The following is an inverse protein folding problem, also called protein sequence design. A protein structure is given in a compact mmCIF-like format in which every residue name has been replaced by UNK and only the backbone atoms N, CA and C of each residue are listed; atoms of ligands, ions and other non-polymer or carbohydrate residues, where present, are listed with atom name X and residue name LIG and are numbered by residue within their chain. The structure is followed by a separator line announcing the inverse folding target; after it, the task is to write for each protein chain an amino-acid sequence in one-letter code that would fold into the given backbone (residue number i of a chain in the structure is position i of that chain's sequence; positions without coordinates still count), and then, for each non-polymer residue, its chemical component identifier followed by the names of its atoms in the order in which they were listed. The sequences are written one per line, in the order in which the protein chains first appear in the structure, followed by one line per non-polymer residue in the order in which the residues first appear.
data_IF_180828610954
#
_entry.id   IF_180828610954
#
_cell.length_a   1.000
_cell.length_b   1.000
_cell.length_c   1.000
_cell.angle_alpha   90.00
_cell.angle_beta   90.00
_cell.angle_gamma   90.00
#
_symmetry.space_group_name_H-M   'P 1'
#
loop_
_entity.id
_entity.type
_entity.pdbx_description
1 polymer ?
#
# COMPACT_ATOMS: atom_id res chain seq x y z
N UNK A 1 2.82 33.94 77.94
CA UNK A 1 2.58 35.46 77.66
C UNK A 1 1.42 35.84 78.09
N UNK A 2 1.25 36.61 79.20
CA UNK A 2 0.35 37.56 79.59
C UNK A 2 -0.85 36.66 80.42
N UNK A 3 -1.65 36.51 81.77
CA UNK A 3 -1.82 37.83 82.63
C UNK A 3 -2.04 37.09 84.07
N UNK A 4 -1.50 37.30 85.00
CA UNK A 4 -2.19 38.30 86.17
C UNK A 4 -2.79 37.17 87.04
N UNK A 5 -2.90 37.44 88.26
CA UNK A 5 -2.81 38.32 89.74
C UNK A 5 -3.36 37.81 90.81
N UNK A 6 -2.33 37.99 91.87
CA UNK A 6 -2.97 38.08 93.51
C UNK A 6 -4.71 37.79 93.85
N UNK A 7 -5.14 37.13 95.07
CA UNK A 7 -4.82 38.11 96.68
C UNK A 7 -5.32 37.16 97.56
N UNK A 8 -4.90 36.86 98.53
CA UNK A 8 -5.24 37.12 100.02
C UNK A 8 -6.06 36.46 100.64
N UNK A 9 -5.40 35.71 101.63
CA UNK A 9 -6.25 35.27 102.77
C UNK A 9 -6.27 36.71 103.49
N UNK A 10 -7.04 36.67 104.63
CA UNK A 10 -6.94 37.31 105.87
C UNK A 10 -8.12 37.62 107.18
N UNK A 11 -7.52 37.35 108.59
CA UNK A 11 -8.64 37.53 109.37
C UNK A 11 -9.01 35.88 109.80
N UNK A 12 -9.04 35.14 110.85
CA UNK A 12 -8.30 35.67 112.26
C UNK A 12 -8.02 34.93 113.12
N UNK A 13 -7.28 35.31 114.45
CA UNK A 13 -7.01 34.48 115.92
C UNK A 13 -7.87 35.17 116.57
N UNK A 14 -8.28 34.48 117.95
CA UNK A 14 -7.48 33.74 118.96
C UNK A 14 -8.22 32.72 119.79
N UNK A 15 -7.21 32.04 120.82
CA UNK A 15 -8.05 31.79 121.86
C UNK A 15 -7.87 29.82 122.06
N UNK A 16 -6.60 29.89 122.79
CA UNK A 16 -6.81 28.50 123.24
C UNK A 16 -7.84 28.66 124.49
N UNK A 17 -8.14 27.38 125.74
CA UNK A 17 -7.07 26.51 125.95
C UNK A 17 -7.34 25.01 125.91
N UNK A 18 -6.32 24.04 126.21
CA UNK A 18 -6.30 23.20 126.97
C UNK A 18 -7.11 22.50 128.07
N UNK A 19 -7.37 21.38 128.05
CA UNK A 19 -7.10 20.37 129.02
C UNK A 19 -7.47 19.40 128.35
N UNK A 20 -6.88 18.31 127.87
CA UNK A 20 -6.62 16.72 128.68
C UNK A 20 -8.13 16.01 128.00
N UNK A 21 -7.94 14.53 127.77
CA UNK A 21 -7.94 13.97 126.94
C UNK A 21 -9.32 12.97 126.60
N UNK A 22 -10.46 13.08 125.44
CA UNK A 22 -11.55 12.01 125.31
C UNK A 22 -10.79 10.91 124.40
N UNK A 23 -10.86 9.58 124.50
CA UNK A 23 -10.50 8.82 123.79
C UNK A 23 -11.43 8.25 122.87
N UNK A 24 -12.67 9.19 122.48
CA UNK A 24 -13.67 9.49 121.32
C UNK A 24 -13.12 9.81 119.97
N UNK A 25 -11.89 10.21 120.62
CA UNK A 25 -11.80 11.24 119.10
C UNK A 25 -10.36 10.58 118.94
N UNK A 26 -9.47 9.26 119.15
CA UNK A 26 -8.63 8.11 118.64
C UNK A 26 -9.46 6.97 117.77
N UNK A 27 -10.78 6.98 118.25
CA UNK A 27 -11.61 6.42 117.13
C UNK A 27 -12.53 7.34 115.80
N UNK A 28 -12.17 8.42 116.12
CA UNK A 28 -13.03 8.72 114.53
C UNK A 28 -11.61 9.57 114.09
N UNK A 29 -10.12 9.14 114.65
CA UNK A 29 -9.21 9.38 113.54
C UNK A 29 -8.85 7.86 112.77
N UNK A 30 -8.93 7.11 113.53
CA UNK A 30 -8.70 5.53 113.11
C UNK A 30 -9.80 5.28 112.13
N UNK A 31 -11.24 5.96 111.84
CA UNK A 31 -11.52 5.26 111.28
C UNK A 31 -11.77 6.35 109.70
N UNK A 32 -11.46 7.91 109.55
CA UNK A 32 -11.15 8.65 109.16
C UNK A 32 -9.26 8.25 108.30
N UNK A 33 -8.79 7.33 108.62
CA UNK A 33 -7.57 6.68 108.11
C UNK A 33 -8.13 5.41 107.51
N UNK A 34 -8.66 5.01 108.24
CA UNK A 34 -9.39 3.95 107.38
C UNK A 34 -10.32 4.16 106.17
N UNK A 35 -10.58 4.82 106.28
CA UNK A 35 -11.61 5.15 105.29
C UNK A 35 -10.67 6.48 104.04
N UNK A 36 -9.67 6.96 104.35
CA UNK A 36 -8.53 7.52 103.25
C UNK A 36 -7.71 6.37 102.85
N UNK A 37 -7.52 5.45 103.77
CA UNK A 37 -6.55 4.05 103.01
C UNK A 37 -7.64 3.11 102.10
N UNK A 38 -8.62 3.20 102.15
CA UNK A 38 -9.96 2.39 100.90
C UNK A 38 -9.78 3.47 100.12
N UNK A 39 -10.17 4.56 100.44
CA UNK A 39 -10.19 5.33 99.19
C UNK A 39 -8.40 5.40 98.30
N UNK A 40 -7.43 5.26 98.83
CA UNK A 40 -6.13 5.71 98.80
C UNK A 40 -6.15 4.03 97.57
N UNK A 41 -6.91 2.79 98.38
CA UNK A 41 -6.70 1.47 97.52
C UNK A 41 -7.81 1.03 96.49
N UNK A 42 -8.83 2.45 96.71
CA UNK A 42 -9.90 2.38 95.51
C UNK A 42 -9.42 3.31 94.05
N UNK A 43 -8.35 4.06 94.88
CA UNK A 43 -8.09 5.09 93.45
C UNK A 43 -6.36 4.69 93.03
N UNK A 44 -5.87 3.67 93.49
CA UNK A 44 -5.01 2.71 93.20
C UNK A 44 -5.34 1.40 91.85
N UNK A 45 -6.42 0.94 92.58
CA UNK A 45 -7.05 0.12 91.71
C UNK A 45 -7.67 0.71 90.68
N UNK A 46 -8.49 1.50 90.61
CA UNK A 46 -9.31 2.41 89.27
C UNK A 46 -7.79 2.89 88.70
N UNK A 47 -6.84 3.63 89.14
CA UNK A 47 -5.67 3.83 88.11
C UNK A 47 -5.09 2.70 87.65
N UNK A 48 -5.15 1.56 88.29
CA UNK A 48 -4.43 0.49 87.56
C UNK A 48 -5.58 -0.57 86.44
N UNK A 49 -6.69 0.05 86.84
CA UNK A 49 -8.13 -0.37 86.01
C UNK A 49 -7.72 0.83 84.59
N UNK A 50 -7.44 1.65 84.55
CA UNK A 50 -7.97 2.62 83.50
C UNK A 50 -6.35 2.47 82.53
N UNK A 51 -5.29 2.22 83.59
CA UNK A 51 -3.69 1.90 82.79
C UNK A 51 -4.03 0.83 82.19
N UNK A 52 -4.67 -0.23 82.15
CA UNK A 52 -5.25 -1.60 81.87
C UNK A 52 -6.22 -1.19 80.52
N UNK A 53 -6.98 -0.55 80.69
CA UNK A 53 -8.06 0.32 79.65
C UNK A 53 -7.25 1.06 78.48
N UNK A 54 -6.59 1.67 78.66
CA UNK A 54 -5.26 2.89 78.31
C UNK A 54 -3.86 2.01 77.19
N UNK A 55 -4.07 0.76 77.62
CA UNK A 55 -2.89 -0.11 77.20
C UNK A 55 -3.88 -1.06 76.26
N UNK A 56 -4.88 -1.71 76.88
CA UNK A 56 -5.65 -2.37 75.63
C UNK A 56 -6.00 -1.30 74.44
N UNK A 57 -6.48 -0.28 74.54
CA UNK A 57 -6.91 0.85 73.56
C UNK A 57 -5.73 1.25 72.64
N UNK A 58 -4.85 1.52 73.12
CA UNK A 58 -3.39 1.28 72.31
C UNK A 58 -3.21 0.13 71.29
N UNK A 59 -3.33 -0.91 72.39
CA UNK A 59 -3.08 -2.32 71.60
C UNK A 59 -4.31 -2.48 70.14
N UNK A 60 -4.99 -2.15 70.46
CA UNK A 60 -6.35 -1.73 69.61
C UNK A 60 -6.10 -1.36 68.36
N UNK A 61 -5.57 0.18 68.94
CA UNK A 61 -5.84 1.28 68.17
C UNK A 61 -4.29 1.02 66.75
N UNK A 62 -3.35 0.06 68.10
CA UNK A 62 -2.41 0.00 66.99
C UNK A 62 -2.29 -1.35 65.35
N UNK A 63 -3.49 -2.26 66.05
CA UNK A 63 -3.96 -3.22 65.03
C UNK A 63 -4.88 -2.49 63.82
N UNK A 64 -5.76 -1.78 64.14
CA UNK A 64 -6.51 -0.63 63.26
C UNK A 64 -5.88 0.35 62.40
N UNK A 65 -5.01 0.47 63.04
CA UNK A 65 -4.07 1.59 61.98
C UNK A 65 -2.73 0.34 61.01
N UNK A 66 -2.54 -0.88 61.42
CA UNK A 66 -2.04 -1.93 61.02
C UNK A 66 -2.91 -2.42 59.53
N UNK A 67 -4.02 -2.67 60.21
CA UNK A 67 -5.11 -3.31 58.91
C UNK A 67 -5.54 -1.75 57.98
N UNK A 68 -6.30 -0.48 58.60
CA UNK A 68 -6.25 0.63 57.68
C UNK A 68 -4.97 0.93 56.66
N UNK A 69 -3.30 0.32 57.25
CA UNK A 69 -2.26 0.71 56.51
C UNK A 69 -2.27 -0.31 55.04
N UNK A 70 -2.81 -1.65 55.52
CA UNK A 70 -2.42 -3.11 54.67
C UNK A 70 -3.48 -2.69 53.48
N UNK A 71 -5.19 -2.41 54.23
CA UNK A 71 -6.08 -1.88 52.89
C UNK A 71 -5.89 -0.93 52.19
N UNK A 72 -5.31 0.09 52.64
CA UNK A 72 -4.71 1.04 51.83
C UNK A 72 -3.62 1.00 50.79
N UNK A 73 -2.52 -0.30 51.46
CA UNK A 73 -1.68 -0.88 50.16
C UNK A 73 -2.29 -1.95 49.31
N UNK A 74 -3.07 -2.47 49.99
CA UNK A 74 -4.25 -3.30 48.79
C UNK A 74 -4.78 -2.77 48.08
N UNK A 75 -5.55 -1.59 47.98
CA UNK A 75 -5.57 -0.13 47.07
C UNK A 75 -5.62 0.25 46.42
N UNK A 76 -3.96 0.56 46.66
CA UNK A 76 -2.93 1.03 45.61
C UNK A 76 -2.78 -0.31 44.77
N UNK A 77 -2.44 -0.84 45.12
CA UNK A 77 -2.17 -2.45 44.48
C UNK A 77 -2.73 -2.60 43.79
N UNK A 78 -4.29 -2.95 43.78
CA UNK A 78 -5.64 -3.15 42.56
C UNK A 78 -5.61 -1.57 41.62
N UNK A 79 -5.24 -0.26 42.06
CA UNK A 79 -5.51 0.86 41.37
C UNK A 79 -4.06 0.83 40.58
N UNK A 80 -3.08 0.37 40.85
CA UNK A 80 -2.11 -0.26 40.06
C UNK A 80 -1.93 -1.10 38.73
N UNK A 81 -2.50 -2.24 39.19
CA UNK A 81 -2.96 -3.34 38.27
C UNK A 81 -4.07 -2.90 37.42
N UNK A 82 -5.13 -1.87 37.72
CA UNK A 82 -6.36 -1.56 36.54
C UNK A 82 -5.69 -0.77 36.10
N UNK A 83 -4.88 -0.16 36.22
CA UNK A 83 -3.86 0.98 35.32
C UNK A 83 -3.10 0.08 34.50
N UNK A 84 -2.63 -0.61 34.81
CA UNK A 84 -1.46 -1.42 33.89
C UNK A 84 -2.48 -2.36 33.00
N UNK A 85 -3.99 -2.99 33.58
CA UNK A 85 -4.55 -3.38 32.64
C UNK A 85 -5.62 -2.70 31.46
N UNK A 86 -5.30 -1.33 31.75
CA UNK A 86 -5.91 -0.23 30.47
C UNK A 86 -5.29 0.32 29.75
N UNK A 87 -3.75 0.22 30.30
CA UNK A 87 -2.63 0.63 29.63
C UNK A 87 -2.58 -0.26 28.54
N UNK A 88 -2.67 -1.86 28.72
CA UNK A 88 -2.28 -2.96 27.84
C UNK A 88 -3.60 -2.88 27.14
N UNK A 89 -5.03 -2.68 27.59
CA UNK A 89 -6.14 -2.88 26.38
C UNK A 89 -5.63 -1.83 25.60
N UNK A 90 -5.54 -0.56 25.80
CA UNK A 90 -5.03 0.54 25.14
C UNK A 90 -3.90 0.32 24.30
N UNK A 91 -2.98 0.00 24.20
CA UNK A 91 -2.01 -0.68 23.39
C UNK A 91 -2.63 -1.83 22.32
N UNK A 92 -2.93 -2.73 22.91
CA UNK A 92 -3.71 -3.90 22.26
C UNK A 92 -4.46 -2.90 21.20
N UNK A 93 -5.60 -2.37 21.62
CA UNK A 93 -6.55 -1.50 20.64
C UNK A 93 -5.49 -1.01 19.47
N UNK A 94 -4.48 -0.02 19.91
CA UNK A 94 -3.61 0.95 19.12
C UNK A 94 -2.91 -0.20 17.72
N UNK A 95 -1.91 -1.35 18.54
CA UNK A 95 -1.59 -1.93 17.80
C UNK A 95 -2.45 -2.58 16.84
N UNK A 96 -3.91 -3.09 16.85
CA UNK A 96 -4.87 -3.13 16.34
C UNK A 96 -5.45 -2.28 14.89
N UNK A 97 -5.37 -0.59 15.13
CA UNK A 97 -5.57 -0.01 14.45
C UNK A 97 -4.64 0.47 14.04
N UNK A 98 -3.58 0.57 14.36
CA UNK A 98 -2.05 0.41 13.04
C UNK A 98 -1.88 -0.61 12.05
N UNK A 99 -2.49 -1.97 12.57
CA UNK A 99 -2.58 -2.69 11.53
C UNK A 99 -3.81 -2.96 10.27
N UNK A 100 -4.58 -2.24 10.53
CA UNK A 100 -5.36 -2.09 9.96
C UNK A 100 -5.78 -0.73 9.24
N UNK A 101 -4.58 0.03 9.60
CA UNK A 101 -4.48 1.65 8.75
C UNK A 101 -3.14 0.60 8.06
N UNK A 102 -2.19 -0.12 8.09
CA UNK A 102 -1.09 -0.41 7.32
C UNK A 102 -1.91 -1.01 5.92
N UNK A 103 -2.68 -1.80 6.34
CA UNK A 103 -3.55 -3.21 5.70
C UNK A 103 -4.33 -1.80 4.35
N UNK A 104 -4.91 -0.94 4.75
CA UNK A 104 -5.29 0.21 4.08
C UNK A 104 -4.27 0.74 3.19
N UNK A 105 -3.36 1.27 3.68
CA UNK A 105 -2.44 2.20 2.73
C UNK A 105 -1.90 1.20 1.63
N UNK A 106 -1.33 -0.05 2.19
CA UNK A 106 -1.14 -1.52 1.00
C UNK A 106 -1.86 -1.56 -0.11
N UNK A 107 -3.12 -1.68 0.83
CA UNK A 107 -4.20 -1.55 -1.16
C UNK A 107 -4.63 -0.46 -1.33
N UNK A 108 -4.15 0.59 -1.34
CA UNK A 108 -4.36 1.70 -1.88
C UNK A 108 -3.04 1.66 -2.72
N UNK A 109 -2.02 1.51 -2.71
CA UNK A 109 -0.61 1.69 -2.92
C UNK A 109 -0.70 0.33 -3.87
N UNK A 110 -1.48 -0.84 -3.88
CA UNK A 110 -1.06 -1.63 -5.17
C UNK A 110 -2.57 -0.65 -6.18
N UNK A 111 -3.20 -0.60 -5.97
CA UNK A 111 -4.64 -0.11 -6.39
C UNK A 111 -3.69 1.19 -7.43
N UNK A 112 -3.31 2.03 -6.61
CA UNK A 112 -2.15 3.03 -6.96
C UNK A 112 -1.41 2.60 -8.56
N UNK A 113 -0.76 1.33 -7.88
CA UNK A 113 0.32 0.72 -9.10
C UNK A 113 -0.42 0.46 -9.90
N UNK A 114 -1.35 -0.60 -10.07
CA UNK A 114 -2.17 -1.16 -10.79
C UNK A 114 -2.86 0.04 -11.75
N UNK A 115 -3.41 1.04 -11.79
CA UNK A 115 -3.88 2.03 -12.27
C UNK A 115 -2.71 2.63 -12.94
N UNK A 116 -1.07 2.95 -12.32
CA UNK A 116 -0.40 3.54 -13.69
C UNK A 116 0.12 2.60 -14.51
N UNK A 117 -0.37 1.04 -13.88
CA UNK A 117 0.03 -0.06 -15.00
C UNK A 117 -1.14 0.14 -15.89
N UNK A 118 -2.20 0.47 -16.00
CA UNK A 118 -3.28 0.52 -17.05
C UNK A 118 -3.02 1.61 -17.22
N UNK A 119 -2.98 2.89 -17.22
CA UNK A 119 -2.56 4.08 -17.92
C UNK A 119 -1.53 4.20 -18.65
N UNK A 120 -0.23 3.09 -18.61
CA UNK A 120 1.14 3.07 -19.62
C UNK A 120 0.28 1.43 -20.38
N UNK A 121 -0.45 0.85 -20.18
CA UNK A 121 -0.83 -0.20 -21.46
C UNK A 121 -1.91 0.62 -22.22
N UNK A 122 -2.57 1.60 -21.69
CA UNK A 122 -3.67 2.55 -22.95
C UNK A 122 -3.02 3.70 -23.50
N UNK A 123 -1.47 3.84 -22.86
CA UNK A 123 -0.76 4.94 -23.73
C UNK A 123 -0.21 4.06 -24.63
N UNK A 124 0.54 3.09 -24.73
CA UNK A 124 0.92 2.26 -25.46
C UNK A 124 0.42 1.63 -26.48
N UNK A 125 -1.14 1.61 -26.16
CA UNK A 125 -1.66 0.92 -27.31
C UNK A 125 -2.06 1.76 -28.12
N UNK A 126 -2.37 2.99 -27.50
CA UNK A 126 -2.44 4.41 -28.43
C UNK A 126 -1.50 4.71 -29.13
N UNK A 127 -0.20 5.20 -28.48
CA UNK A 127 0.93 4.95 -29.59
C UNK A 127 1.01 3.96 -30.57
N UNK A 128 0.76 2.65 -30.57
CA UNK A 128 0.78 1.74 -31.52
C UNK A 128 -0.46 1.96 -32.76
N UNK A 129 -1.53 2.18 -32.15
CA UNK A 129 -3.16 2.74 -33.36
C UNK A 129 -2.17 3.92 -33.78
N UNK A 130 -1.54 4.77 -33.83
CA UNK A 130 -1.28 6.05 -34.58
C UNK A 130 -0.28 5.61 -35.65
N UNK A 131 1.12 4.85 -35.11
CA UNK A 131 1.89 4.13 -35.92
C UNK A 131 0.86 3.10 -37.12
N UNK A 132 0.34 2.49 -36.40
CA UNK A 132 -0.60 1.73 -37.75
C UNK A 132 -1.04 2.62 -38.71
N UNK A 133 -1.76 3.65 -38.34
CA UNK A 133 -2.95 4.71 -38.91
C UNK A 133 -1.75 5.03 -40.15
N UNK A 134 -0.58 5.86 -39.65
CA UNK A 134 0.58 6.42 -40.46
C UNK A 134 1.18 5.00 -41.62
N UNK A 135 1.35 4.04 -40.99
CA UNK A 135 1.54 3.25 -41.77
C UNK A 135 0.58 2.87 -43.32
N UNK A 136 -0.64 2.98 -42.86
CA UNK A 136 -1.70 2.33 -43.42
C UNK A 136 -1.61 3.18 -44.85
N UNK A 137 -1.52 4.69 -44.46
CA UNK A 137 -1.39 5.73 -45.58
C UNK A 137 -0.12 5.38 -46.69
N UNK A 138 0.37 4.31 -46.86
CA UNK A 138 1.73 4.70 -47.29
C UNK A 138 1.83 2.82 -47.72
N UNK A 139 0.55 2.15 -47.57
CA UNK A 139 0.00 0.98 -47.93
C UNK A 139 0.55 0.40 -49.58
N UNK A 140 0.02 1.68 -50.43
CA UNK A 140 0.34 1.34 -52.08
C UNK A 140 1.67 1.77 -52.42
N UNK A 141 2.58 2.36 -51.64
CA UNK A 141 3.82 2.36 -52.12
C UNK A 141 4.79 2.03 -51.58
N UNK A 142 4.76 0.54 -50.77
CA UNK A 142 5.17 -0.43 -50.08
C UNK A 142 5.96 -1.25 -51.04
N UNK A 143 5.32 -1.33 -52.33
CA UNK A 143 5.73 -2.61 -52.72
C UNK A 143 7.31 -2.63 -53.22
N UNK A 144 8.35 -3.35 -53.05
CA UNK A 144 9.64 -2.98 -53.22
C UNK A 144 10.34 -1.87 -52.30
N UNK A 145 9.82 -1.43 -51.89
CA UNK A 145 10.44 -0.34 -51.27
C UNK A 145 11.77 0.01 -50.78
N UNK A 146 11.93 -1.47 -50.37
CA UNK A 146 13.57 -1.51 -50.06
C UNK A 146 14.98 -1.89 -51.11
N UNK A 147 14.05 -2.07 -52.03
CA UNK A 147 15.08 -2.63 -53.59
C UNK A 147 15.02 -1.32 -54.21
N UNK A 148 14.59 -0.20 -54.81
CA UNK A 148 14.21 0.88 -55.26
C UNK A 148 15.93 1.82 -55.22
N UNK A 149 16.79 2.10 -55.62
CA UNK A 149 18.00 2.02 -55.79
C UNK A 149 17.99 3.90 -55.15
N UNK A 150 18.73 4.49 -53.92
CA UNK A 150 18.45 6.12 -54.78
C UNK A 150 19.43 6.49 -55.26
N UNK A 151 19.62 6.30 -56.62
CA UNK A 151 20.44 6.52 -56.87
C UNK A 151 20.26 7.76 -58.27
N UNK A 152 21.10 8.41 -59.06
CA UNK A 152 20.69 10.02 -59.88
C UNK A 152 18.91 9.72 -60.36
N UNK A 153 18.67 8.15 -60.53
CA UNK A 153 17.32 8.58 -60.98
C UNK A 153 16.35 8.98 -60.03
N UNK A 154 15.91 9.12 -58.80
CA UNK A 154 15.23 9.11 -57.80
C UNK A 154 15.04 10.42 -57.40
N UNK A 155 16.07 11.08 -57.79
CA UNK A 155 16.79 12.63 -57.94
C UNK A 155 15.19 13.10 -59.54
N UNK A 156 15.04 12.55 -59.95
CA UNK A 156 14.16 13.09 -61.33
C UNK A 156 12.86 13.31 -60.54
N UNK A 157 12.23 12.72 -59.47
CA UNK A 157 10.90 12.81 -58.85
C UNK A 157 10.91 13.07 -57.40
N UNK A 158 11.18 14.56 -57.07
CA UNK A 158 11.25 15.04 -55.70
C UNK A 158 10.15 14.27 -55.13
N UNK A 159 8.74 14.36 -55.00
CA UNK A 159 7.36 14.04 -54.41
C UNK A 159 7.00 12.36 -54.36
N UNK A 160 7.63 11.84 -55.68
CA UNK A 160 7.88 10.69 -54.99
C UNK A 160 8.89 9.77 -54.23
N UNK A 161 10.36 10.91 -53.90
CA UNK A 161 11.26 10.23 -53.39
C UNK A 161 10.50 10.63 -51.61
N UNK A 162 10.27 11.78 -51.10
CA UNK A 162 9.50 12.58 -50.37
C UNK A 162 8.69 11.45 -49.13
N UNK A 163 7.76 10.87 -50.34
CA UNK A 163 6.84 10.01 -50.19
C UNK A 163 7.41 8.74 -49.60
N UNK A 164 8.24 8.06 -50.67
CA UNK A 164 8.89 6.85 -50.28
C UNK A 164 9.71 6.87 -49.13
N UNK A 165 10.63 8.09 -48.57
CA UNK A 165 10.98 8.25 -47.26
C UNK A 165 9.87 8.19 -46.10
N UNK A 166 8.67 8.93 -46.51
CA UNK A 166 7.53 8.76 -45.53
C UNK A 166 7.62 7.75 -44.88
N UNK A 167 7.12 7.04 -45.82
CA UNK A 167 7.11 5.66 -45.95
C UNK A 167 7.79 4.26 -45.54
N UNK A 168 8.93 4.88 -45.71
CA UNK A 168 10.56 3.60 -44.85
C UNK A 168 10.29 4.26 -43.46
N UNK A 169 9.96 5.21 -43.01
CA UNK A 169 9.66 6.08 -41.24
C UNK A 169 9.03 5.59 -41.05
N UNK A 170 7.62 5.28 -41.62
CA UNK A 170 6.34 4.47 -41.18
C UNK A 170 7.14 2.66 -40.87
N UNK A 171 7.40 2.53 -41.26
CA UNK A 171 7.86 0.96 -41.66
C UNK A 171 8.66 0.62 -39.92
N UNK A 172 9.63 1.87 -40.34
CA UNK A 172 10.88 2.20 -39.30
C UNK A 172 10.46 1.74 -38.23
N UNK A 173 8.85 2.81 -37.79
CA UNK A 173 8.59 3.39 -36.33
C UNK A 173 7.58 2.15 -36.09
N UNK A 174 6.63 1.26 -36.94
CA UNK A 174 5.82 0.04 -36.62
C UNK A 174 7.01 -1.14 -36.20
N UNK A 175 8.39 -1.47 -36.85
CA UNK A 175 8.76 -2.32 -36.25
C UNK A 175 9.90 -2.17 -34.59
N UNK A 176 10.37 -0.96 -34.66
CA UNK A 176 10.46 -0.21 -33.34
C UNK A 176 9.89 -0.34 -32.24
N UNK A 177 8.18 -0.07 -32.49
CA UNK A 177 6.95 -0.35 -31.89
C UNK A 177 6.77 -1.73 -31.75
N UNK A 178 7.03 -2.83 -32.70
CA UNK A 178 6.55 -4.10 -32.16
C UNK A 178 7.59 -4.64 -31.31
N UNK A 179 9.23 -4.01 -31.20
CA UNK A 179 10.11 -4.55 -30.24
C UNK A 179 10.05 -4.11 -28.41
N UNK A 180 9.85 -2.81 -28.42
CA UNK A 180 9.60 -2.40 -27.66
C UNK A 180 8.30 -1.49 -26.80
N UNK A 181 7.69 -0.75 -27.69
CA UNK A 181 6.26 -0.40 -27.32
C UNK A 181 4.88 -1.65 -27.00
N UNK A 182 5.22 -2.89 -27.76
CA UNK A 182 4.36 -3.80 -27.77
C UNK A 182 4.61 -4.48 -26.67
N UNK A 183 5.38 -4.35 -26.39
CA UNK A 183 5.93 -5.68 -24.61
C UNK A 183 5.27 -4.78 -23.71
N UNK A 184 4.93 -3.73 -23.68
CA UNK A 184 4.30 -2.48 -22.54
C UNK A 184 2.70 -3.56 -22.25
N UNK A 185 2.27 -4.27 -23.51
CA UNK A 185 1.25 -4.43 -23.74
C UNK A 185 0.88 -6.36 -22.83
N UNK A 186 -0.38 -6.34 -22.28
CA UNK A 186 0.07 -7.40 -20.96
C UNK A 186 -1.01 -8.62 -21.52
N UNK A 187 -1.22 -8.25 -23.08
CA UNK A 187 -2.20 -9.09 -23.78
C UNK A 187 -1.34 -9.85 -25.04
N UNK A 188 -1.17 -11.15 -24.77
CA UNK A 188 -0.11 -11.68 -25.88
C UNK A 188 -0.99 -11.73 -26.75
N UNK A 189 -1.97 -12.07 -26.96
CA UNK A 189 -2.84 -11.87 -28.32
C UNK A 189 -2.83 -10.44 -29.21
N UNK A 190 -2.63 -9.38 -28.57
CA UNK A 190 -3.06 -8.24 -28.96
C UNK A 190 -1.47 -8.20 -29.24
N UNK A 191 -0.39 -8.23 -28.94
CA UNK A 191 1.00 -8.68 -29.54
C UNK A 191 1.32 -9.54 -30.54
N UNK A 192 0.73 -10.63 -30.70
CA UNK A 192 1.18 -11.31 -31.84
C UNK A 192 0.39 -10.96 -33.01
N UNK A 193 -0.79 -10.32 -33.02
CA UNK A 193 -1.66 -9.34 -34.15
C UNK A 193 -1.14 -8.48 -34.91
N UNK A 194 -0.48 -7.37 -34.11
CA UNK A 194 0.75 -6.20 -34.10
C UNK A 194 1.65 -6.92 -34.66
N UNK A 195 2.57 -7.46 -34.43
CA UNK A 195 3.52 -8.26 -34.63
C UNK A 195 3.36 -9.30 -36.14
N UNK A 196 2.27 -10.09 -36.10
CA UNK A 196 2.28 -10.22 -37.63
C UNK A 196 1.56 -9.26 -38.84
N UNK A 197 1.10 -8.07 -38.50
CA UNK A 197 0.87 -6.98 -39.16
C UNK A 197 2.57 -6.44 -39.73
N UNK A 198 3.22 -6.46 -39.21
CA UNK A 198 4.91 -5.19 -39.00
C UNK A 198 5.48 -6.23 -40.01
N UNK A 199 4.91 -7.93 -39.81
CA UNK A 199 5.94 -9.11 -40.85
C UNK A 199 5.80 -9.23 -41.72
N UNK A 200 3.93 -8.66 -42.33
CA UNK A 200 3.76 -8.37 -43.64
C UNK A 200 4.04 -7.56 -44.51
N UNK A 201 4.10 -6.51 -43.30
CA UNK A 201 4.59 -5.08 -44.20
C UNK A 201 6.01 -5.06 -44.41
N UNK A 202 6.46 -5.53 -43.56
CA UNK A 202 8.57 -6.03 -44.16
C UNK A 202 8.13 -7.05 -45.43
N UNK A 203 7.57 -7.86 -45.26
CA UNK A 203 7.15 -9.29 -46.40
C UNK A 203 6.77 -8.35 -47.69
N UNK A 204 6.07 -7.06 -48.16
CA UNK A 204 5.90 -6.86 -49.25
C UNK A 204 6.71 -5.50 -49.28
N UNK A 205 7.10 -4.86 -48.30
CA UNK A 205 8.27 -4.06 -48.58
C UNK A 205 9.80 -4.45 -49.06
N UNK A 206 10.06 -5.84 -49.22
CA UNK A 206 11.43 -6.42 -49.44
C UNK A 206 10.80 -8.02 -50.61
N UNK A 207 9.52 -7.35 -50.90
CA UNK A 207 8.72 -8.06 -52.09
C UNK A 207 9.23 -8.28 -53.36
N UNK A 208 10.24 -7.57 -54.26
CA UNK A 208 10.39 -7.87 -55.61
C UNK A 208 11.28 -8.82 -55.99
N UNK A 209 12.32 -9.46 -54.94
CA UNK A 209 13.01 -10.70 -55.25
C UNK A 209 12.11 -12.06 -55.47
N UNK A 210 11.22 -11.71 -54.84
CA UNK A 210 10.11 -12.97 -54.51
C UNK A 210 9.31 -13.45 -55.39
N UNK A 211 8.84 -12.26 -56.35
CA UNK A 211 7.57 -12.53 -56.98
C UNK A 211 7.78 -12.14 -58.20
N UNK A 212 8.75 -11.63 -58.29
CA UNK A 212 9.63 -11.20 -60.23
C UNK A 212 9.70 -12.47 -61.02
N UNK A 213 9.93 -13.57 -60.20
CA UNK A 213 10.16 -14.70 -60.74
C UNK A 213 8.72 -16.07 -60.89
N UNK A 214 7.94 -15.34 -60.68
CA UNK A 214 6.58 -16.23 -60.89
C UNK A 214 5.80 -15.79 -61.53
N UNK A 215 5.38 -14.27 -61.80
CA UNK A 215 4.61 -13.58 -63.02
C UNK A 215 5.65 -12.56 -63.52
N UNK A 216 5.90 -13.39 -65.03
CA UNK A 216 6.15 -12.79 -66.72
C UNK A 216 5.31 -11.46 -66.53
N UNK A 217 4.09 -11.60 -66.42
CA UNK A 217 2.74 -11.11 -66.98
C UNK A 217 2.71 -9.55 -66.50
N UNK A 218 2.75 -8.20 -67.15
CA UNK A 218 2.59 -7.40 -65.98
C UNK A 218 1.80 -7.21 -65.74
N UNK A 219 0.59 -6.79 -66.38
CA UNK A 219 -1.04 -7.13 -65.86
C UNK A 219 -1.03 -8.00 -64.63
N UNK A 220 -0.78 -8.72 -64.46
CA UNK A 220 -0.62 -10.13 -63.64
C UNK A 220 -0.27 -9.32 -61.69
N UNK A 221 1.44 -8.50 -61.85
CA UNK A 221 1.80 -7.95 -61.37
C UNK A 221 0.71 -6.82 -60.93
N UNK A 222 0.23 -6.32 -61.37
CA UNK A 222 -0.48 -5.22 -60.91
C UNK A 222 -1.92 -5.56 -59.99
N UNK A 223 -2.10 -6.46 -60.97
CA UNK A 223 -3.62 -7.08 -59.76
C UNK A 223 -3.21 -8.01 -58.49
N UNK A 224 -2.33 -8.22 -58.40
CA UNK A 224 -1.92 -8.98 -57.08
C UNK A 224 -1.28 -7.61 -56.43
N UNK A 225 -0.81 -6.98 -56.87
CA UNK A 225 -0.18 -5.82 -56.21
C UNK A 225 -1.05 -4.97 -55.56
N UNK A 226 -2.18 -4.79 -56.10
CA UNK A 226 -3.79 -4.40 -56.03
C UNK A 226 -4.60 -5.12 -54.62
N UNK A 227 -4.39 -6.69 -54.81
CA UNK A 227 -4.74 -7.64 -53.89
C UNK A 227 -4.15 -7.32 -52.65
N UNK A 228 -2.70 -7.43 -52.25
CA UNK A 228 -1.97 -7.58 -51.30
C UNK A 228 -1.89 -6.23 -50.38
N UNK A 229 -2.36 -4.78 -51.48
CA UNK A 229 -2.76 -3.37 -50.25
C UNK A 229 -3.83 -3.98 -49.73
N UNK A 230 -5.17 -4.28 -50.74
CA UNK A 230 -5.91 -4.45 -49.97
C UNK A 230 -6.18 -5.43 -48.66
N UNK A 231 -5.60 -6.40 -48.73
CA UNK A 231 -5.51 -7.67 -47.98
C UNK A 231 -4.64 -7.05 -46.58
N UNK A 232 -3.67 -5.97 -46.54
CA UNK A 232 -2.66 -5.31 -45.69
C UNK A 232 -3.73 -4.45 -44.67
N UNK A 233 -4.34 -3.68 -45.77
CA UNK A 233 -5.26 -2.42 -45.29
C UNK A 233 -6.44 -3.16 -43.97
N UNK A 234 -7.03 -4.64 -44.71
CA UNK A 234 -7.90 -5.33 -44.01
C UNK A 234 -7.43 -5.76 -42.74
N UNK A 235 -6.09 -6.11 -42.75
CA UNK A 235 -5.55 -6.73 -41.52
C UNK A 235 -4.74 -5.74 -40.61
N UNK A 236 -4.72 -4.54 -41.18
CA UNK A 236 -4.40 -3.48 -40.34
C UNK A 236 -5.98 -2.57 -39.92
N UNK A 237 -6.70 -2.78 -40.10
CA UNK A 237 -8.22 -2.69 -39.60
C UNK A 237 -8.10 -3.30 -38.32
N UNK A 238 -8.09 -4.86 -38.57
CA UNK A 238 -8.43 -5.86 -37.31
C UNK A 238 -7.48 -5.40 -36.32
N UNK A 239 -6.12 -5.11 -36.69
CA UNK A 239 -5.69 -4.73 -35.39
C UNK A 239 -6.07 -3.62 -34.62
N UNK A 240 -6.22 -2.58 -35.59
CA UNK A 240 -6.88 -0.88 -34.73
C UNK A 240 -8.02 -1.43 -34.20
N UNK A 241 -8.70 -1.95 -34.86
CA UNK A 241 -10.06 -2.55 -33.99
C UNK A 241 -9.62 -3.44 -32.11
N UNK A 242 -8.51 -4.31 -32.98
CA UNK A 242 -8.08 -4.87 -31.49
C UNK A 242 -7.07 -4.08 -30.46
N UNK A 243 -6.51 -3.30 -30.87
CA UNK A 243 -5.66 -1.86 -29.81
C UNK A 243 -7.14 -1.26 -29.22
N UNK A 244 -8.31 -1.14 -30.33
CA UNK A 244 -9.11 0.06 -29.73
C UNK A 244 -9.97 -0.80 -28.28
N UNK A 245 -10.67 -2.01 -28.69
CA UNK A 245 -10.91 -2.94 -27.90
C UNK A 245 -9.95 -3.36 -26.59
N UNK A 246 -8.62 -3.25 -26.89
CA UNK A 246 -7.65 -3.65 -25.46
C UNK A 246 -7.77 -2.14 -24.82
N UNK A 247 -7.65 -1.19 -25.56
CA UNK A 247 -7.70 0.24 -24.44
C UNK A 247 -9.49 0.62 -23.75
N UNK A 248 -10.18 -0.19 -24.35
CA UNK A 248 -11.87 -0.08 -23.90
C UNK A 248 -11.92 -0.74 -22.66
N UNK A 249 -11.21 -2.02 -22.17
CA UNK A 249 -11.10 -3.38 -21.98
C UNK A 249 -11.81 -4.15 -21.92
N UNK A 250 -12.30 -4.04 -23.00
CA UNK A 250 -13.29 -4.84 -23.98
C UNK A 250 -12.63 -6.31 -24.52
N UNK A 251 -12.99 -7.49 -24.11
CA UNK A 251 -12.80 -8.70 -24.78
C UNK A 251 -12.08 -8.45 -26.30
N UNK A 252 -10.84 -9.05 -26.43
CA UNK A 252 -10.35 -8.79 -27.75
C UNK A 252 -11.50 -10.01 -28.59
N UNK A 253 -11.86 -9.51 -29.88
CA UNK A 253 -12.25 -10.66 -30.64
C UNK A 253 -11.33 -11.71 -30.93
N UNK A 254 -12.35 -12.98 -30.59
CA UNK A 254 -11.33 -14.46 -31.03
C UNK A 254 -11.61 -14.60 -32.07
N UNK A 255 -10.85 -14.38 -33.32
CA UNK A 255 -11.14 -14.72 -34.82
C UNK A 255 -10.69 -15.87 -35.00
N UNK A 256 -11.58 -16.38 -35.45
CA UNK A 256 -11.86 -18.04 -35.97
C UNK A 256 -10.59 -17.65 -37.31
N UNK A 257 -10.17 -18.78 -37.47
CA UNK A 257 -8.81 -19.06 -38.44
C UNK A 257 -8.82 -18.84 -39.83
N UNK A 258 -10.82 -18.87 -40.09
CA UNK A 258 -11.74 -18.37 -41.37
C UNK A 258 -11.67 -16.76 -41.38
N UNK A 259 -11.87 -16.34 -39.99
CA UNK A 259 -12.18 -14.60 -40.40
C UNK A 259 -11.13 -13.51 -40.72
N UNK A 260 -9.26 -14.43 -39.83
CA UNK A 260 -7.93 -13.79 -40.19
C UNK A 260 -8.63 -13.08 -41.94
N UNK A 261 -8.32 -12.02 -42.35
CA UNK A 261 -7.84 -11.89 -43.80
C UNK A 261 -6.85 -13.04 -44.33
N UNK A 262 -7.51 -13.71 -45.12
CA UNK A 262 -6.63 -14.67 -45.83
C UNK A 262 -6.07 -14.32 -46.56
N UNK A 263 -4.87 -14.60 -46.68
CA UNK A 263 -3.46 -14.15 -47.82
C UNK A 263 -3.64 -15.50 -48.88
N UNK A 264 -4.76 -15.47 -48.59
CA UNK A 264 -4.98 -16.97 -49.98
C UNK A 264 -5.53 -16.12 -51.61
N UNK A 265 -5.64 -16.74 -52.30
CA UNK A 265 -6.08 -16.67 -53.73
C UNK A 265 -7.62 -17.36 -53.90
N UNK A 266 -8.15 -17.50 -54.44
CA UNK A 266 -9.89 -17.94 -55.05
C UNK A 266 -8.44 -19.46 -55.85
N UNK A 267 -9.53 -20.70 -55.00
CA UNK A 267 -10.01 -21.69 -55.69
C UNK A 267 -8.74 -22.69 -56.38
N UNK A 268 -7.62 -22.52 -57.17
CA UNK A 268 -7.07 -23.19 -57.83
C UNK A 268 -5.78 -22.76 -58.63
N UNK A 269 -5.09 -21.77 -57.47
CA UNK A 269 -3.61 -22.06 -57.83
C UNK A 269 -2.84 -22.00 -56.25
N UNK A 270 -1.59 -22.67 -56.31
CA UNK A 270 -0.73 -22.56 -55.42
C UNK A 270 0.43 -22.19 -54.76
N UNK A 271 -0.16 -20.27 -54.28
CA UNK A 271 0.34 -19.57 -53.41
C UNK A 271 -0.40 -18.63 -52.68
N UNK A 272 -0.37 -18.92 -51.01
CA UNK A 272 -0.56 -17.79 -50.84
C UNK A 272 0.31 -17.07 -50.67
N UNK A 273 0.24 -15.56 -50.33
CA UNK A 273 1.45 -15.07 -49.98
C UNK A 273 1.26 -14.60 -48.15
N UNK A 274 2.39 -14.85 -47.82
CA UNK A 274 1.96 -14.63 -45.87
C UNK A 274 4.12 -14.08 -45.83
N UNK A 275 4.07 -14.11 -44.51
CA UNK A 275 5.04 -13.80 -43.69
C UNK A 275 6.50 -14.70 -44.44
N UNK A 276 7.75 -14.17 -45.16
CA UNK A 276 8.60 -14.66 -45.40
C UNK A 276 9.10 -15.71 -44.72
N UNK A 277 9.60 -15.13 -43.36
CA UNK A 277 10.24 -15.70 -42.54
C UNK A 277 9.26 -16.04 -41.50
N UNK A 278 8.61 -16.99 -40.53
CA UNK A 278 7.66 -17.33 -39.81
C UNK A 278 8.89 -17.30 -38.66
N UNK A 279 10.14 -18.05 -38.64
CA UNK A 279 10.93 -18.23 -37.56
C UNK A 279 11.51 -16.76 -37.16
N UNK A 280 11.19 -15.51 -37.30
CA UNK A 280 11.34 -14.20 -36.88
C UNK A 280 10.78 -13.61 -35.89
N UNK A 281 9.25 -14.51 -35.72
CA UNK A 281 7.83 -14.67 -34.67
C UNK A 281 8.94 -14.62 -33.17
N UNK A 282 9.81 -15.87 -32.95
CA UNK A 282 10.60 -15.95 -31.87
C UNK A 282 11.70 -15.16 -31.44
N UNK A 283 12.45 -14.13 -32.12
CA UNK A 283 13.25 -13.53 -32.57
C UNK A 283 12.84 -12.01 -31.58
N UNK A 284 11.32 -11.68 -31.48
CA UNK A 284 11.24 -10.50 -31.17
C UNK A 284 11.54 -10.52 -29.63
N UNK A 285 11.50 -11.60 -29.07
CA UNK A 285 11.55 -11.64 -27.63
C UNK A 285 12.82 -11.69 -27.29
N UNK A 286 14.31 -12.03 -28.18
CA UNK A 286 15.26 -11.70 -27.67
C UNK A 286 15.68 -10.64 -27.35
N UNK A 287 16.56 -11.06 -26.18
CA UNK A 287 16.87 -9.29 -25.41
C UNK A 287 18.10 -9.02 -25.96
N UNK A 288 18.94 -9.88 -27.25
CA UNK A 288 20.07 -9.28 -28.27
C UNK A 288 19.41 -8.20 -28.76
N UNK A 289 18.58 -7.96 -29.58
CA UNK A 289 17.69 -7.03 -30.39
C UNK A 289 17.51 -6.02 -29.92
N UNK A 290 17.57 -5.82 -28.49
CA UNK A 290 17.47 -4.43 -27.58
C UNK A 290 19.22 -4.00 -27.78
N UNK A 291 19.61 -2.78 -28.11
CA UNK A 291 20.93 -2.59 -27.94
C UNK A 291 20.76 -1.53 -26.87
N UNK A 292 21.49 -2.14 -25.64
CA UNK A 292 21.54 -1.47 -24.18
C UNK A 292 22.26 0.31 -24.14
N UNK A 293 23.12 0.16 -25.54
CA UNK A 293 23.33 1.95 -25.86
C UNK A 293 22.56 2.71 -26.50
N UNK A 294 21.35 2.53 -26.45
CA UNK A 294 20.08 2.87 -27.46
C UNK A 294 19.96 3.95 -26.41
N UNK A 295 19.62 5.30 -26.54
CA UNK A 295 19.19 6.34 -26.19
C UNK A 295 17.80 6.62 -25.56
N UNK A 296 17.04 5.48 -27.12
CA UNK A 296 15.27 5.69 -27.19
C UNK A 296 15.10 4.81 -26.16
N UNK A 297 15.87 3.31 -25.90
CA UNK A 297 15.57 3.00 -24.84
C UNK A 297 15.51 3.14 -22.89
N UNK A 298 14.67 3.66 -22.89
CA UNK A 298 15.10 4.21 -21.20
C UNK A 298 13.55 2.61 -20.63
N UNK A 299 14.54 1.84 -20.18
CA UNK A 299 13.94 0.82 -18.93
C UNK A 299 12.75 2.03 -18.27
N UNK A 300 11.93 1.70 -18.42
CA UNK A 300 10.96 2.28 -17.35
C UNK A 300 11.49 1.72 -15.42
N UNK A 301 12.09 2.68 -14.98
CA UNK A 301 12.27 2.48 -13.86
C UNK A 301 10.46 2.96 -12.62
#
# INVERSE_FOLDING_TARGET
MFWVLLLSGQATAPAAPTPLPDVITAYATAGATIIAVVGLIATLVLARRDRKQATADREQAATDRADAKKELEDQRAEAKKTLADQAAQSDERLSRELAAAEERFQRERDAEADQRRHERQVAAAAALLERVGAAMVQFDVLWGLNIVPQGPAALANPWATARQLAAREAIRSLREAAYVTARVLDDWEVVARYRMLVQLVLTVADAPRVFEEKHADHLQHEHFRGRVESDLRNYAKVVMITLSRYMDGKPVPKLRADEYPRFSRQAEDKASWGPSDFTSMLEWDSEELIDPGDTRYRPAL
#
